data_IF_494571481923
#
_entry.id   IF_494571481923
#
_cell.length_a   1.000
_cell.length_b   1.000
_cell.length_c   1.000
_cell.angle_alpha   90.00
_cell.angle_beta   90.00
_cell.angle_gamma   90.00
#
_symmetry.space_group_name_H-M   'P 1'
#
loop_
_entity.id
_entity.type
_entity.pdbx_description
1 polymer ?
#
# COMPACT_ATOMS: atom_id res chain seq x y z
N UNK A 1 -14.40 4.27 7.94
CA UNK A 1 -15.25 5.72 7.84
C UNK A 1 -13.96 6.42 7.60
N UNK A 2 -12.34 6.21 7.79
CA UNK A 2 -11.30 7.14 7.81
C UNK A 2 -11.02 7.67 6.15
N UNK A 3 -11.16 6.92 4.87
CA UNK A 3 -10.99 6.77 3.31
C UNK A 3 -12.47 7.29 3.08
N UNK A 4 -13.54 8.46 3.28
CA UNK A 4 -14.68 9.11 2.93
C UNK A 4 -13.65 10.31 2.85
N UNK A 5 -13.79 10.85 1.95
CA UNK A 5 -13.32 12.38 1.37
C UNK A 5 -14.45 12.87 1.72
N UNK A 6 -15.93 12.95 1.52
CA UNK A 6 -17.14 13.79 2.39
C UNK A 6 -16.67 14.33 3.80
N UNK A 7 -16.35 13.36 4.75
CA UNK A 7 -16.40 14.12 5.73
C UNK A 7 -14.55 13.97 6.14
N UNK A 8 -13.22 13.80 5.66
CA UNK A 8 -12.27 13.99 5.96
C UNK A 8 -11.44 14.88 4.92
N UNK A 9 -10.39 15.36 5.00
CA UNK A 9 -9.59 15.84 4.18
C UNK A 9 -8.96 15.09 2.92
N UNK A 10 -8.39 15.30 1.87
CA UNK A 10 -7.59 14.37 0.99
C UNK A 10 -6.59 13.86 1.59
N UNK A 11 -5.92 14.86 2.58
CA UNK A 11 -4.67 13.87 3.33
C UNK A 11 -4.39 13.87 4.43
N UNK A 12 -6.13 14.20 5.11
CA UNK A 12 -6.51 12.54 6.16
C UNK A 12 -6.64 11.27 5.37
N UNK A 13 -7.33 11.34 4.72
CA UNK A 13 -7.41 9.76 3.58
C UNK A 13 -6.08 9.25 3.44
N UNK A 14 -5.07 10.26 3.00
CA UNK A 14 -4.28 9.90 2.19
C UNK A 14 -3.20 9.38 3.58
N UNK A 15 -3.09 10.33 4.47
CA UNK A 15 -2.64 9.57 6.05
C UNK A 15 -2.70 8.31 6.27
N UNK A 16 -4.16 7.92 6.61
CA UNK A 16 -5.33 7.00 7.18
C UNK A 16 -4.63 6.05 6.09
N UNK A 17 -4.31 6.07 4.82
CA UNK A 17 -4.21 5.10 4.09
C UNK A 17 -2.75 4.97 4.02
N UNK A 18 -1.95 5.55 4.31
CA UNK A 18 -0.70 5.37 4.62
C UNK A 18 -0.31 3.98 5.73
N UNK A 19 -1.13 4.74 6.77
CA UNK A 19 -0.97 3.54 8.24
C UNK A 19 -1.59 2.50 8.23
N UNK A 20 -3.06 2.42 7.19
CA UNK A 20 -3.40 0.85 6.63
C UNK A 20 -2.35 -0.28 5.85
N UNK A 21 -1.83 0.86 5.16
CA UNK A 21 -0.59 0.10 4.03
C UNK A 21 0.80 -0.43 4.96
N UNK A 22 0.69 0.23 6.23
CA UNK A 22 2.34 0.10 7.05
C UNK A 22 2.25 -0.84 7.83
N UNK A 23 0.62 -1.07 8.18
CA UNK A 23 0.22 -2.28 8.71
C UNK A 23 0.18 -3.54 8.25
N UNK A 24 -0.44 -3.33 7.06
CA UNK A 24 0.00 -4.44 5.84
C UNK A 24 1.58 -5.02 5.90
N UNK A 25 1.97 -4.24 5.91
CA UNK A 25 3.38 -3.96 5.15
C UNK A 25 4.36 -4.99 6.52
N UNK A 26 3.77 -4.87 7.85
CA UNK A 26 4.20 -5.51 9.18
C UNK A 26 3.64 -6.41 9.22
N UNK A 27 2.30 -6.84 9.04
CA UNK A 27 1.58 -8.21 8.99
C UNK A 27 2.48 -9.10 7.86
N UNK A 28 2.84 -8.65 6.76
CA UNK A 28 3.52 -9.46 5.75
C UNK A 28 5.00 -9.64 5.95
N UNK A 29 5.70 -8.87 6.61
CA UNK A 29 6.80 -9.07 7.18
C UNK A 29 6.75 -10.25 8.14
N UNK A 30 6.30 -10.13 9.43
CA UNK A 30 5.54 -11.02 10.84
C UNK A 30 4.95 -12.26 9.64
N UNK A 31 4.68 -12.26 8.86
CA UNK A 31 4.14 -13.67 8.00
C UNK A 31 5.35 -14.56 7.68
N UNK A 32 6.34 -13.73 6.97
CA UNK A 32 6.95 -14.02 5.89
C UNK A 32 8.16 -14.79 6.83
N UNK A 33 8.37 -13.69 8.16
CA UNK A 33 9.41 -14.35 9.25
C UNK A 33 9.03 -16.20 9.63
N UNK A 34 7.64 -16.30 9.53
CA UNK A 34 7.32 -17.18 10.07
C UNK A 34 7.49 -18.70 9.42
N UNK A 35 7.89 -18.09 8.09
CA UNK A 35 7.47 -19.20 6.82
C UNK A 35 9.28 -19.95 7.33
N UNK A 36 9.02 -21.22 6.96
CA UNK A 36 10.14 -22.29 6.65
C UNK A 36 10.87 -21.85 5.84
N UNK A 37 12.43 -22.42 5.71
CA UNK A 37 13.46 -21.81 4.62
C UNK A 37 12.95 -22.56 3.34
N UNK A 38 12.09 -23.36 3.42
CA UNK A 38 11.48 -24.21 2.15
C UNK A 38 10.82 -23.58 1.53
N UNK A 39 9.75 -22.55 2.22
CA UNK A 39 8.60 -21.65 2.00
C UNK A 39 9.00 -20.32 1.81
N UNK A 40 10.32 -20.32 1.55
CA UNK A 40 11.23 -18.92 1.43
C UNK A 40 10.93 -18.01 -0.02
N UNK A 41 9.93 -16.93 -0.10
CA UNK A 41 9.13 -16.24 -1.10
C UNK A 41 10.19 -15.53 -1.74
N UNK A 42 10.13 -15.14 -3.16
CA UNK A 42 11.30 -14.52 -4.15
C UNK A 42 10.38 -13.22 -4.15
N UNK A 43 11.94 -12.12 -4.08
CA UNK A 43 12.00 -10.69 -4.01
C UNK A 43 10.34 -10.42 -5.55
N UNK A 44 10.66 -10.87 -6.88
CA UNK A 44 9.66 -11.06 -7.23
C UNK A 44 8.74 -11.45 -7.01
N UNK A 45 8.02 -12.25 -6.64
CA UNK A 45 6.79 -12.20 -5.78
C UNK A 45 6.08 -11.61 -4.96
N UNK A 46 6.80 -11.14 -3.64
CA UNK A 46 6.46 -9.78 -2.72
C UNK A 46 6.17 -8.66 -3.93
N UNK A 47 7.18 -8.39 -5.07
CA UNK A 47 7.23 -6.95 -5.56
C UNK A 47 5.80 -7.40 -6.35
N UNK A 48 5.32 -8.55 -6.73
CA UNK A 48 3.72 -8.32 -7.65
C UNK A 48 3.21 -8.62 -6.46
N UNK A 49 2.87 -8.84 -5.49
CA UNK A 49 2.19 -8.80 -4.00
C UNK A 49 1.92 -7.82 -4.35
N UNK A 50 2.98 -6.53 -3.57
CA UNK A 50 2.74 -5.12 -2.73
C UNK A 50 1.67 -4.69 -4.45
N UNK A 51 2.27 -4.87 -5.62
CA UNK A 51 1.74 -4.21 -6.64
C UNK A 51 -0.02 -4.61 -6.76
N UNK A 52 -0.71 -5.80 -6.54
CA UNK A 52 -1.33 -6.21 -6.45
C UNK A 52 -2.51 -6.06 -5.33
N UNK A 53 -1.78 -5.80 -3.63
CA UNK A 53 -2.20 -5.27 -3.04
C UNK A 53 -2.57 -3.68 -3.36
N UNK A 54 -1.84 -3.03 -3.28
CA UNK A 54 -2.41 -1.05 -3.88
C UNK A 54 -3.01 -1.10 -4.90
N UNK A 55 -3.10 -1.90 -5.86
CA UNK A 55 -4.65 -2.38 -6.93
C UNK A 55 -6.03 -2.32 -6.38
N UNK A 56 -5.84 -3.85 -5.53
CA UNK A 56 -7.16 -4.13 -4.42
C UNK A 56 -7.49 -2.51 -4.19
N UNK A 57 -6.82 -2.17 -3.35
CA UNK A 57 -7.31 -1.31 -2.10
C UNK A 57 -7.91 -0.36 -2.70
N UNK A 58 -7.04 0.49 -3.85
CA UNK A 58 -7.86 1.29 -5.11
C UNK A 58 -9.23 1.03 -5.49
N UNK A 59 -9.67 -0.65 -5.79
CA UNK A 59 -10.89 -1.33 -6.32
C UNK A 59 -11.57 -1.13 -5.08
N UNK A 60 -11.55 -1.37 -3.88
CA UNK A 60 -11.97 -1.48 -2.51
C UNK A 60 -12.32 0.10 -2.50
N UNK A 61 -11.57 1.26 -1.85
CA UNK A 61 -11.73 2.23 -2.03
C UNK A 61 -12.96 3.20 -2.50
N UNK A 62 -13.12 2.67 -4.20
CA UNK A 62 -14.02 3.11 -5.14
C UNK A 62 -15.08 1.94 -5.56
N UNK A 63 -14.96 1.04 -4.73
CA UNK A 63 -16.41 0.43 -5.49
C UNK A 63 -17.75 0.85 -5.11
N UNK A 64 -18.35 0.38 -6.31
CA UNK A 64 -19.86 0.85 -6.03
C UNK A 64 -21.01 0.39 -4.59
N UNK A 65 -19.86 -1.13 -4.23
CA UNK A 65 -20.46 -1.59 -3.03
C UNK A 65 -20.39 -0.51 -1.97
N UNK A 66 -19.14 -0.20 -2.02
CA UNK A 66 -18.95 1.12 -0.27
C UNK A 66 -19.85 2.30 -1.05
N UNK A 67 -19.76 2.72 -2.08
CA UNK A 67 -21.42 3.66 -2.57
C UNK A 67 -22.48 2.99 -2.05
N UNK A 68 -22.96 2.07 -2.30
CA UNK A 68 -24.61 1.92 -1.91
C UNK A 68 -24.30 1.67 -0.24
N UNK A 69 -23.47 0.93 -0.01
CA UNK A 69 -23.44 0.92 1.58
C UNK A 69 -23.30 2.26 2.12
N UNK A 70 -22.69 3.05 1.80
CA UNK A 70 -22.70 4.62 2.87
C UNK A 70 -23.04 5.92 1.67
N UNK A 71 -24.25 5.73 1.83
CA UNK A 71 -25.10 6.42 1.19
C UNK A 71 -24.30 8.16 0.45
N UNK A 72 -23.85 8.34 1.33
CA UNK A 72 -22.66 9.92 1.03
C UNK A 72 -21.13 9.85 0.99
N UNK A 73 -21.19 8.63 0.47
CA UNK A 73 -19.41 8.21 1.00
C UNK A 73 -18.91 8.65 -0.84
N UNK A 74 -17.46 9.47 -0.55
CA UNK A 74 -17.03 10.10 -1.63
C UNK A 74 -14.96 9.65 -1.62
N UNK A 75 -14.75 9.46 -2.49
CA UNK A 75 -13.22 8.92 -2.15
C UNK A 75 -12.64 9.76 -3.73
N UNK A 76 -12.46 11.07 -3.54
CA UNK A 76 -11.39 11.77 -4.62
C UNK A 76 -9.84 11.87 -4.56
N UNK A 77 -9.35 10.54 -4.07
CA UNK A 77 -8.33 10.05 -4.58
C UNK A 77 -7.72 9.18 -5.51
N UNK A 78 -6.88 9.66 -6.60
CA UNK A 78 -6.53 8.87 -7.84
C UNK A 78 -6.02 7.93 -7.34
N UNK A 79 -5.59 7.19 -8.28
CA UNK A 79 -5.40 5.79 -8.35
C UNK A 79 -3.82 5.86 -8.03
N UNK A 80 -3.15 6.79 -9.02
CA UNK A 80 -1.77 7.39 -8.35
C UNK A 80 -1.65 7.31 -7.53
N UNK A 81 -1.75 8.03 -6.48
CA UNK A 81 -2.21 8.52 -5.28
C UNK A 81 -2.03 7.58 -3.95
N UNK A 82 -3.20 6.35 -4.23
CA UNK A 82 -2.94 4.98 -3.63
C UNK A 82 -1.62 4.15 -3.99
N UNK A 83 -1.26 3.87 -5.30
CA UNK A 83 0.00 3.28 -5.41
C UNK A 83 1.03 4.16 -4.83
N UNK A 84 1.31 5.17 -5.00
CA UNK A 84 2.55 5.86 -4.63
C UNK A 84 2.28 5.94 -2.75
N UNK A 85 0.96 6.12 -1.99
CA UNK A 85 1.32 6.33 -0.71
C UNK A 85 1.43 4.27 -0.24
N UNK A 86 0.59 3.51 -0.91
CA UNK A 86 1.20 2.46 -0.57
C UNK A 86 2.58 1.98 -0.60
N UNK A 87 3.28 2.65 -1.42
CA UNK A 87 4.90 1.93 -1.81
C UNK A 87 5.55 2.62 -0.72
N UNK A 88 5.29 4.02 -0.82
CA UNK A 88 6.17 4.81 0.80
C UNK A 88 5.79 4.07 1.64
N UNK A 89 4.67 3.35 2.24
CA UNK A 89 4.30 2.89 3.81
C UNK A 89 4.98 1.13 3.39
N UNK A 90 4.69 0.83 2.27
CA UNK A 90 6.06 -0.65 2.07
C UNK A 90 7.16 -0.01 2.41
N UNK A 91 7.90 0.71 1.74
CA UNK A 91 9.20 1.22 2.00
C UNK A 91 9.73 1.87 3.19
N UNK A 92 9.31 2.71 3.97
CA UNK A 92 8.84 2.67 5.14
C UNK A 92 9.20 1.81 6.24
N UNK A 93 8.46 0.63 5.86
CA UNK A 93 8.45 -0.81 6.98
C UNK A 93 9.71 -1.51 6.73
N UNK A 94 9.78 -1.88 5.49
CA UNK A 94 10.71 -2.32 5.05
C UNK A 94 12.26 -1.97 5.05
N UNK A 95 12.41 -0.66 4.80
CA UNK A 95 13.78 -0.06 4.90
C UNK A 95 14.04 -0.01 7.05
N UNK A 96 13.61 -0.09 7.77
CA UNK A 96 14.01 -0.71 9.11
C UNK A 96 14.13 -1.98 8.92
N UNK A 97 14.57 -2.97 8.34
CA UNK A 97 13.88 -4.25 8.20
C UNK A 97 14.83 -5.28 7.01
N UNK A 98 15.77 -4.64 6.86
CA UNK A 98 16.51 -4.99 5.43
C UNK A 98 16.87 -6.52 4.92
N UNK A 99 17.19 -7.24 5.64
CA UNK A 99 17.71 -8.60 5.67
C UNK A 99 16.90 -9.00 5.20
N UNK A 100 17.19 -9.92 4.18
CA UNK A 100 16.78 -10.36 3.11
C UNK A 100 15.58 -9.88 2.31
N UNK A 101 15.33 -8.29 1.78
CA UNK A 101 14.27 -7.65 1.46
C UNK A 101 15.19 -6.27 0.52
N UNK A 102 16.00 -6.75 0.18
CA UNK A 102 17.14 -5.71 -0.28
C UNK A 102 16.49 -5.17 -1.88
N UNK A 103 16.71 -6.26 -2.73
CA UNK A 103 15.80 -5.99 -3.85
C UNK A 103 14.43 -5.40 -4.00
N UNK A 104 13.43 -5.73 -3.38
CA UNK A 104 12.47 -5.47 -3.01
C UNK A 104 12.48 -3.22 -2.48
N UNK A 105 13.36 -3.02 -1.36
CA UNK A 105 13.51 -1.97 -1.51
C UNK A 105 13.91 -1.17 -2.03
N UNK A 106 15.50 -1.77 -3.05
CA UNK A 106 15.50 -0.99 -4.47
C UNK A 106 14.31 -0.56 -5.17
N UNK A 107 13.53 -1.78 -5.52
CA UNK A 107 12.61 -1.24 -6.41
C UNK A 107 11.58 -0.44 -6.12
N UNK A 108 11.39 -0.29 -4.70
CA UNK A 108 10.13 0.29 -4.01
C UNK A 108 10.97 1.99 -3.80
N UNK A 109 12.65 2.16 -3.63
CA UNK A 109 13.16 3.23 -3.89
C UNK A 109 12.90 3.91 -5.40
N UNK A 110 12.74 3.12 -6.32
CA UNK A 110 13.27 3.92 -8.12
C UNK A 110 11.92 3.94 -7.80
N UNK A 111 10.78 3.15 -7.61
CA UNK A 111 8.96 3.20 -7.88
C UNK A 111 8.75 4.44 -7.15
N UNK A 112 8.76 4.58 -6.11
CA UNK A 112 8.54 5.84 -4.96
C UNK A 112 9.26 7.05 -6.04
N UNK A 113 10.44 7.51 -6.42
CA UNK A 113 11.03 8.61 -7.14
C UNK A 113 10.21 8.49 -8.28
N UNK A 114 9.97 7.69 -9.12
CA UNK A 114 9.14 7.77 -10.46
C UNK A 114 7.81 8.39 -10.39
N UNK A 115 7.08 7.88 -9.20
CA UNK A 115 5.90 8.53 -9.17
C UNK A 115 6.05 10.05 -8.62
N UNK A 116 6.46 10.39 -8.02
CA UNK A 116 6.52 11.40 -7.22
C UNK A 116 7.28 12.37 -8.34
N UNK A 117 8.03 12.26 -9.82
CA UNK A 117 8.24 12.97 -10.73
C UNK A 117 7.32 12.80 -11.62
N UNK A 118 6.33 12.68 -11.38
CA UNK A 118 5.18 12.17 -12.57
C UNK A 118 3.29 12.84 -12.15
N UNK A 119 4.07 13.71 -10.82
CA UNK A 119 3.10 14.59 -10.10
C UNK A 119 2.75 15.96 -11.30
#
# INVERSE_FOLDING_TARGET
MFFDTEHNSVETVISSLHGAFSETALKMWAYIRCLSTATQLTASLIISTIKKVADIAFLILTSKWRKRRFEKYACEIRKAQVIATGYSAFLDVLRRRQTGYSEVITWLREETTRLATAR
#
